data_IF_571516193700
#
_entry.id   IF_571516193700
#
_cell.length_a   1.000
_cell.length_b   1.000
_cell.length_c   1.000
_cell.angle_alpha   90.00
_cell.angle_beta   90.00
_cell.angle_gamma   90.00
#
_symmetry.space_group_name_H-M   'P 1'
#
loop_
_entity.id
_entity.type
_entity.pdbx_description
1 polymer ?
#
# COMPACT_ATOMS: atom_id res chain seq x y z
N UNK A 1 -25.30 -44.89 -26.68
CA UNK A 1 -24.23 -45.03 -25.90
C UNK A 1 -23.11 -44.30 -27.02
N UNK A 2 -22.67 -43.45 -26.88
CA UNK A 2 -22.36 -42.18 -25.57
C UNK A 2 -22.68 -40.60 -26.40
N UNK A 3 -23.33 -40.11 -25.20
CA UNK A 3 -23.18 -38.34 -25.81
C UNK A 3 -22.20 -37.86 -24.77
N UNK A 4 -20.69 -37.25 -25.54
CA UNK A 4 -20.04 -36.16 -24.78
C UNK A 4 -20.05 -35.39 -26.07
N UNK A 5 -19.41 -34.47 -25.74
CA UNK A 5 -19.94 -32.95 -24.88
C UNK A 5 -19.21 -31.82 -25.23
N UNK A 6 -19.79 -31.09 -26.73
CA UNK A 6 -19.47 -30.29 -27.32
C UNK A 6 -20.68 -28.90 -26.87
N UNK A 7 -19.70 -28.60 -25.49
CA UNK A 7 -19.88 -27.29 -24.76
C UNK A 7 -19.34 -25.95 -25.40
N UNK A 8 -20.15 -25.38 -26.29
CA UNK A 8 -20.31 -23.97 -26.47
C UNK A 8 -19.32 -23.15 -25.78
N UNK A 9 -18.84 -22.42 -27.24
CA UNK A 9 -19.59 -20.82 -27.02
C UNK A 9 -18.55 -20.41 -24.91
N UNK A 10 -17.54 -19.46 -25.38
CA UNK A 10 -17.69 -18.09 -25.41
C UNK A 10 -15.96 -17.64 -25.18
N UNK A 11 -15.78 -16.15 -26.43
CA UNK A 11 -14.33 -16.31 -26.43
C UNK A 11 -14.79 -14.84 -24.74
N UNK A 12 -13.96 -15.56 -23.78
CA UNK A 12 -14.52 -14.72 -22.43
C UNK A 12 -13.25 -13.66 -22.76
N UNK A 13 -12.58 -13.01 -23.24
CA UNK A 13 -11.53 -11.87 -23.04
C UNK A 13 -12.26 -10.60 -23.54
N UNK A 14 -13.33 -10.49 -22.44
CA UNK A 14 -13.84 -9.06 -22.28
C UNK A 14 -14.79 -9.37 -20.65
N UNK A 15 -14.51 -8.48 -20.06
CA UNK A 15 -15.35 -8.30 -18.75
C UNK A 15 -14.57 -8.81 -17.06
N UNK A 16 -14.25 -7.46 -16.78
CA UNK A 16 -13.71 -7.72 -15.36
C UNK A 16 -12.47 -6.54 -14.87
N UNK A 17 -12.71 -5.30 -15.37
CA UNK A 17 -12.02 -4.25 -14.18
C UNK A 17 -11.90 -4.81 -12.89
N UNK A 18 -10.63 -4.53 -12.66
CA UNK A 18 -10.32 -5.24 -11.22
C UNK A 18 -10.83 -4.23 -10.74
N UNK A 19 -11.97 -5.21 -9.19
CA UNK A 19 -12.82 -4.50 -9.05
C UNK A 19 -11.75 -3.65 -7.95
N UNK A 20 -12.06 -2.41 -7.46
CA UNK A 20 -11.27 -1.45 -6.99
C UNK A 20 -10.61 -1.99 -6.19
N UNK A 21 -9.10 -2.16 -5.87
CA UNK A 21 -7.71 -2.37 -5.23
C UNK A 21 -7.05 -3.08 -5.01
N UNK A 22 -6.92 -4.15 -6.26
CA UNK A 22 -5.71 -5.35 -7.19
C UNK A 22 -4.58 -4.47 -6.43
N UNK A 23 -4.27 -3.06 -7.43
CA UNK A 23 -3.06 -2.42 -7.11
C UNK A 23 -3.10 -1.49 -6.21
N UNK A 24 -3.43 -1.43 -5.22
CA UNK A 24 -3.64 -0.80 -3.94
C UNK A 24 -2.48 -1.91 -3.12
N UNK A 25 -3.46 -2.91 -3.08
CA UNK A 25 -2.64 -4.41 -2.14
C UNK A 25 -1.23 -4.92 -2.78
N UNK A 26 -0.90 -5.09 -4.05
CA UNK A 26 0.07 -5.12 -4.76
C UNK A 26 1.18 -3.95 -4.34
N UNK A 27 0.68 -2.45 -4.39
CA UNK A 27 1.58 -1.49 -3.90
C UNK A 27 1.76 -1.17 -2.71
N UNK A 28 1.39 -1.74 -1.40
CA UNK A 28 1.41 -2.08 -0.07
C UNK A 28 2.76 -3.37 -0.44
N UNK A 29 2.18 -4.24 -0.74
CA UNK A 29 3.29 -5.18 -0.80
C UNK A 29 4.83 -4.98 -1.11
N UNK A 30 4.53 -4.41 -2.50
CA UNK A 30 6.24 -3.83 -2.86
C UNK A 30 6.99 -2.86 -2.01
N UNK A 31 5.96 -1.47 -1.76
CA UNK A 31 6.34 -0.69 -0.45
C UNK A 31 7.38 -1.28 0.64
N UNK A 32 5.84 -2.53 1.20
CA UNK A 32 6.39 -3.17 2.47
C UNK A 32 8.04 -3.92 2.26
N UNK A 33 8.00 -5.05 1.23
CA UNK A 33 9.45 -5.34 0.82
C UNK A 33 10.46 -4.43 0.36
N UNK A 34 10.40 -3.62 -0.14
CA UNK A 34 10.98 -2.47 -0.59
C UNK A 34 11.82 -1.76 1.26
N UNK A 35 10.59 -1.57 1.70
CA UNK A 35 10.74 -0.67 3.12
C UNK A 35 12.03 -1.83 4.09
N UNK A 36 11.10 -3.42 3.79
CA UNK A 36 12.56 -4.27 4.74
C UNK A 36 13.33 -4.16 4.09
N UNK A 37 13.67 -3.88 3.04
CA UNK A 37 15.10 -4.31 2.01
C UNK A 37 15.88 -3.06 2.67
N UNK A 38 15.62 -1.72 3.61
CA UNK A 38 16.16 -0.91 3.78
C UNK A 38 16.04 0.52 2.75
N UNK A 39 14.91 0.65 2.40
CA UNK A 39 14.76 1.75 1.27
C UNK A 39 13.22 2.82 2.22
N UNK A 40 14.00 3.68 3.08
CA UNK A 40 13.58 4.67 3.61
C UNK A 40 12.29 5.53 3.16
N UNK A 41 12.73 5.92 1.66
CA UNK A 41 11.56 5.97 0.82
C UNK A 41 10.09 5.26 0.77
N UNK A 42 10.70 4.23 0.45
CA UNK A 42 9.51 3.14 0.32
C UNK A 42 8.57 3.19 2.17
N UNK A 43 9.27 3.40 3.15
CA UNK A 43 8.63 3.27 4.43
C UNK A 43 7.91 4.43 4.82
N UNK A 44 8.76 5.90 4.30
CA UNK A 44 7.73 7.04 4.10
C UNK A 44 6.49 7.01 3.28
N UNK A 45 6.86 6.33 2.12
CA UNK A 45 5.60 6.34 1.56
C UNK A 45 4.46 5.18 1.94
N UNK A 46 4.62 3.98 2.72
CA UNK A 46 4.01 3.24 3.59
C UNK A 46 3.33 4.64 4.26
N UNK A 47 3.91 5.38 5.21
CA UNK A 47 3.25 6.54 5.97
C UNK A 47 1.79 7.00 5.21
N UNK A 48 2.55 7.58 4.31
CA UNK A 48 1.92 8.55 3.41
C UNK A 48 0.27 7.75 2.86
N UNK A 49 0.34 6.31 2.60
CA UNK A 49 -0.53 5.55 2.12
C UNK A 49 -1.95 5.62 3.48
N UNK A 50 -1.05 4.90 4.24
CA UNK A 50 -1.58 5.18 5.79
C UNK A 50 -2.68 6.41 6.64
N UNK A 51 -1.98 7.51 6.44
CA UNK A 51 -1.83 9.05 6.62
C UNK A 51 -2.95 9.80 6.01
N UNK A 52 -3.16 8.81 4.26
CA UNK A 52 -4.50 9.57 3.46
C UNK A 52 -5.52 8.62 3.36
N UNK A 53 -5.05 7.48 3.71
CA UNK A 53 -6.13 6.19 3.63
C UNK A 53 -6.47 6.11 2.12
N UNK A 54 -5.21 5.83 1.28
CA UNK A 54 -5.41 5.28 -0.39
C UNK A 54 -5.67 4.24 -1.31
N UNK A 55 -5.35 3.63 -1.65
CA UNK A 55 -5.09 2.93 -2.51
C UNK A 55 -5.85 0.92 -1.79
N UNK A 56 -7.18 1.71 -0.94
CA UNK A 56 -7.89 0.45 -0.20
C UNK A 56 -7.35 0.16 1.39
N UNK A 57 -6.26 1.26 1.56
CA UNK A 57 -6.06 1.30 2.96
C UNK A 57 -6.76 2.43 3.38
N UNK A 58 -7.05 1.93 4.64
CA UNK A 58 -7.85 2.36 5.89
C UNK A 58 -7.00 3.45 6.49
N UNK A 59 -7.60 4.82 6.40
CA UNK A 59 -6.91 6.19 7.10
C UNK A 59 -6.46 5.63 8.33
N UNK A 60 -5.11 5.48 8.79
CA UNK A 60 -4.97 5.24 10.60
C UNK A 60 -3.16 5.58 10.57
N UNK A 61 -3.58 6.75 11.11
CA UNK A 61 -2.21 7.31 11.55
C UNK A 61 -1.22 6.96 12.73
N UNK A 62 -1.48 5.98 13.62
CA UNK A 62 -1.17 5.56 14.17
C UNK A 62 -0.31 4.63 13.49
N UNK A 63 -0.46 3.80 12.54
CA UNK A 63 0.28 2.91 11.60
C UNK A 63 1.24 3.71 10.83
N UNK A 64 0.72 4.92 10.35
CA UNK A 64 1.52 6.11 9.26
C UNK A 64 3.12 6.23 10.15
N UNK A 65 2.67 6.52 11.09
CA UNK A 65 3.80 6.90 12.60
C UNK A 65 4.85 5.81 12.48
N UNK A 66 4.28 4.81 12.78
CA UNK A 66 5.30 3.84 12.76
C UNK A 66 6.20 3.39 11.39
N UNK A 67 5.32 3.89 10.12
CA UNK A 67 6.22 3.56 9.32
C UNK A 67 7.15 4.94 8.73
N UNK A 68 6.88 6.32 9.88
CA UNK A 68 7.24 7.30 9.53
C UNK A 68 8.92 7.04 10.16
N UNK A 69 8.32 6.59 11.52
CA UNK A 69 9.51 6.04 12.55
C UNK A 69 10.54 4.99 12.33
N UNK A 70 10.42 4.21 11.28
CA UNK A 70 11.05 3.47 10.41
C UNK A 70 11.64 4.49 9.13
N UNK A 71 11.04 4.70 8.42
CA UNK A 71 11.76 5.98 7.44
C UNK A 71 13.29 6.53 8.05
N UNK A 72 12.30 6.91 9.17
CA UNK A 72 14.13 7.77 9.80
C UNK A 72 14.63 6.48 10.18
N UNK A 73 14.62 5.49 10.95
CA UNK A 73 15.94 4.39 11.28
C UNK A 73 16.53 4.10 10.20
N UNK A 74 15.49 3.78 9.09
CA UNK A 74 16.64 3.33 7.74
C UNK A 74 17.68 4.35 7.02
N UNK A 75 16.91 5.51 7.07
CA UNK A 75 18.45 6.79 6.61
C UNK A 75 17.82 8.38 6.61
N UNK A 76 17.41 8.23 7.41
CA UNK A 76 17.39 9.47 8.71
C UNK A 76 16.47 10.58 7.43
N UNK A 77 14.99 9.59 6.96
CA UNK A 77 14.56 10.73 5.86
C UNK A 77 13.90 11.89 6.07
N UNK A 78 14.42 12.94 5.68
CA UNK A 78 14.09 14.45 6.38
C UNK A 78 12.33 14.39 5.90
N UNK A 79 11.55 14.20 4.91
CA UNK A 79 10.28 14.37 4.79
C UNK A 79 9.68 13.26 6.02
N UNK A 80 10.10 12.21 6.25
CA UNK A 80 9.66 11.54 7.63
C UNK A 80 10.35 12.35 8.78
N UNK A 81 11.09 13.00 9.31
CA UNK A 81 10.87 13.41 10.23
C UNK A 81 10.20 14.48 10.28
N UNK A 82 10.14 15.47 9.44
CA UNK A 82 9.37 16.53 9.12
C UNK A 82 7.46 16.55 9.60
N UNK A 83 7.41 15.58 8.79
CA UNK A 83 5.95 14.85 8.90
C UNK A 83 5.85 13.87 10.46
N UNK A 84 6.79 13.79 11.37
CA UNK A 84 6.79 13.31 12.62
C UNK A 84 6.59 14.29 13.29
N UNK A 85 7.57 15.53 13.42
CA UNK A 85 7.67 16.88 13.74
C UNK A 85 6.14 17.70 14.21
N UNK A 86 5.65 17.57 12.72
CA UNK A 86 4.07 18.06 12.48
C UNK A 86 3.39 17.44 13.53
N UNK A 87 3.08 15.88 13.25
CA UNK A 87 2.15 14.86 13.75
C UNK A 87 2.10 15.04 15.57
N UNK A 88 3.76 14.91 15.84
CA UNK A 88 4.03 15.27 17.44
C UNK A 88 2.95 16.74 17.95
N UNK A 89 3.38 17.71 17.37
CA UNK A 89 2.85 18.94 17.11
C UNK A 89 1.06 19.01 17.05
N UNK A 90 0.49 18.25 16.73
CA UNK A 90 -0.78 18.29 16.88
C UNK A 90 -0.71 17.07 17.82
N UNK A 91 -0.29 16.63 18.34
CA UNK A 91 -0.49 15.75 19.32
C UNK A 91 -1.41 14.15 19.38
N UNK A 92 -0.86 13.96 17.56
CA UNK A 92 -1.21 12.85 17.25
C UNK A 92 -0.30 11.59 17.25
N UNK A 93 0.84 11.94 17.70
CA UNK A 93 2.42 11.30 18.20
C UNK A 93 2.83 11.17 19.52
#
# INVERSE_FOLDING_TARGET
MVLIGIGWVSLGQALGQAPASSDGAALLKRLEAASAAGNAESAFRLGELYRVGQSGVTHDLRRAIQYYRQAVWLGNHPGAMNTLGILYEQGVG
#
